data_IF_280476101433
#
_entry.id   IF_280476101433
#
_cell.length_a   1.000
_cell.length_b   1.000
_cell.length_c   1.000
_cell.angle_alpha   90.00
_cell.angle_beta   90.00
_cell.angle_gamma   90.00
#
_symmetry.space_group_name_H-M   'P 1'
#
loop_
_entity.id
_entity.type
_entity.pdbx_description
1 polymer ?
#
# COMPACT_ATOMS: atom_id res chain seq x y z
N UNK A 1 -3.39 3.10 -5.50
CA UNK A 1 -3.65 3.67 -4.08
C UNK A 1 -2.46 3.04 -3.23
N UNK A 2 -2.16 3.50 -2.49
CA UNK A 2 -0.73 3.35 -1.99
C UNK A 2 -1.09 2.25 -0.33
N UNK A 3 -0.61 1.43 -0.37
CA UNK A 3 -0.59 0.47 1.40
C UNK A 3 0.06 0.96 2.11
N UNK A 4 -0.18 1.68 3.27
CA UNK A 4 0.83 2.32 3.69
C UNK A 4 1.37 1.37 5.07
N UNK A 5 1.17 0.17 5.36
CA UNK A 5 1.12 -1.14 6.15
C UNK A 5 2.10 -1.54 5.42
N UNK A 6 2.05 -1.85 4.19
CA UNK A 6 3.13 -2.62 3.50
C UNK A 6 4.17 -1.72 2.38
N UNK A 7 3.65 -0.22 2.60
CA UNK A 7 4.61 0.20 1.34
C UNK A 7 4.59 -0.27 0.45
N UNK A 8 3.44 -0.50 -0.29
CA UNK A 8 3.29 -1.09 -1.70
C UNK A 8 2.04 -0.33 -2.33
N UNK A 9 2.36 -0.20 -3.84
CA UNK A 9 1.26 0.42 -4.82
C UNK A 9 0.62 -0.88 -5.11
N UNK A 10 -0.74 -0.26 -4.92
CA UNK A 10 -1.82 -1.56 -4.42
C UNK A 10 -2.34 -2.01 -6.40
N UNK A 11 -2.15 -1.23 -7.88
CA UNK A 11 -2.22 -1.26 -8.63
C UNK A 11 -0.95 -2.03 -9.14
N UNK A 12 0.14 -1.51 -9.05
CA UNK A 12 1.08 -2.13 -9.53
C UNK A 12 1.86 -3.58 -8.63
N UNK A 13 1.78 -3.45 -7.31
CA UNK A 13 2.65 -4.36 -6.47
C UNK A 13 3.67 -4.20 -6.39
N UNK A 14 4.11 -3.20 -6.86
CA UNK A 14 5.18 -2.70 -6.51
C UNK A 14 6.12 -1.84 -5.22
N UNK A 15 6.97 -1.92 -4.79
CA UNK A 15 7.12 -1.52 -3.35
C UNK A 15 7.67 -0.09 -3.56
N UNK A 16 7.22 1.19 -2.74
CA UNK A 16 7.61 2.50 -2.75
C UNK A 16 8.48 2.43 -1.49
N UNK A 17 9.64 2.85 -2.09
CA UNK A 17 10.88 2.78 -0.82
C UNK A 17 11.16 3.92 -0.08
N UNK A 18 10.66 4.61 -0.06
CA UNK A 18 10.76 6.09 1.08
C UNK A 18 9.49 6.09 1.70
N UNK A 19 8.53 5.00 2.02
CA UNK A 19 7.63 4.89 2.83
C UNK A 19 8.32 2.96 3.43
N UNK A 20 9.42 2.68 3.34
CA UNK A 20 9.33 1.46 4.34
C UNK A 20 9.07 2.08 5.65
N UNK A 21 9.99 3.08 6.34
CA UNK A 21 9.49 3.82 7.24
C UNK A 21 8.27 3.65 8.12
N UNK A 22 7.09 3.80 7.10
CA UNK A 22 6.03 3.96 7.60
C UNK A 22 5.33 2.68 7.92
N UNK A 23 5.53 2.04 6.98
CA UNK A 23 5.54 0.32 6.88
C UNK A 23 5.63 -0.68 8.50
N UNK A 24 7.28 0.41 8.40
CA UNK A 24 7.75 -0.71 10.07
C UNK A 24 6.88 -0.18 11.14
N UNK A 25 6.09 0.90 11.04
CA UNK A 25 6.01 1.56 12.57
C UNK A 25 4.48 1.01 13.11
N UNK A 26 3.41 1.16 11.43
CA UNK A 26 1.99 0.72 11.65
C UNK A 26 1.81 -0.49 11.09
N UNK A 27 0.60 -0.97 11.52
CA UNK A 27 0.07 -2.04 11.36
C UNK A 27 -1.65 -2.15 11.27
N UNK A 28 -2.09 -2.64 10.58
CA UNK A 28 -3.45 -2.46 10.49
C UNK A 28 -4.63 -2.80 11.64
N UNK A 29 -3.84 -3.81 12.67
CA UNK A 29 -4.12 -4.11 14.17
C UNK A 29 -4.15 -3.11 14.91
N UNK A 30 -2.98 -1.96 14.88
CA UNK A 30 -2.85 -0.65 15.32
C UNK A 30 -3.78 -0.19 15.71
N UNK A 31 -4.29 0.79 16.53
CA UNK A 31 -5.42 1.78 16.88
C UNK A 31 -4.79 3.02 16.13
N UNK A 32 -6.02 3.87 15.55
CA UNK A 32 -5.72 5.34 14.81
C UNK A 32 -4.71 6.36 15.85
N UNK A 33 -4.57 6.02 17.11
CA UNK A 33 -4.00 7.14 17.97
C UNK A 33 -2.65 6.17 17.53
N UNK A 34 -2.37 4.65 17.76
CA UNK A 34 -1.18 4.56 18.09
C UNK A 34 -0.36 4.92 16.84
N UNK A 35 -1.62 4.35 15.58
CA UNK A 35 -0.82 4.85 14.50
C UNK A 35 -0.30 6.09 14.30
N UNK A 36 -1.00 6.77 14.61
CA UNK A 36 -0.75 8.30 14.87
C UNK A 36 0.44 8.82 15.29
N UNK A 37 0.63 8.29 16.94
CA UNK A 37 1.71 8.36 17.47
C UNK A 37 3.03 7.91 17.00
N UNK A 38 3.08 6.72 16.78
CA UNK A 38 4.02 5.87 15.49
C UNK A 38 4.45 7.09 14.48
N UNK A 39 3.91 7.41 13.96
CA UNK A 39 3.98 8.53 12.57
C UNK A 39 4.42 9.92 13.21
N UNK A 40 3.98 10.42 14.20
CA UNK A 40 4.57 11.43 14.97
C UNK A 40 5.86 11.55 15.36
N UNK A 41 6.56 10.28 15.87
CA UNK A 41 7.66 10.11 16.52
C UNK A 41 8.59 9.53 14.98
N UNK A 42 8.05 9.35 14.07
CA UNK A 42 8.95 9.27 12.64
C UNK A 42 9.08 10.76 12.37
N UNK A 43 8.09 11.29 12.11
CA UNK A 43 8.12 13.20 11.74
C UNK A 43 9.00 13.77 13.01
N UNK A 44 9.31 13.42 14.09
CA UNK A 44 10.47 14.32 14.86
C UNK A 44 11.86 13.74 14.16
N UNK A 45 12.06 12.47 14.42
CA UNK A 45 13.09 12.02 13.61
C UNK A 45 13.30 12.40 12.01
N UNK A 46 12.66 12.68 11.29
CA UNK A 46 13.17 13.32 10.20
C UNK A 46 13.38 14.72 10.22
N UNK A 47 12.75 15.41 11.22
CA UNK A 47 13.03 16.61 11.27
C UNK A 47 14.58 17.10 12.02
N UNK A 48 15.28 16.19 12.84
CA UNK A 48 16.54 15.87 13.72
C UNK A 48 17.43 16.00 12.12
N UNK A 49 17.32 14.62 11.63
CA UNK A 49 17.95 14.90 10.20
C UNK A 49 18.23 15.64 9.50
N UNK A 50 16.99 16.49 8.92
CA UNK A 50 16.83 17.36 8.32
C UNK A 50 17.88 18.61 8.63
N UNK A 51 16.76 18.97 10.32
CA UNK A 51 18.05 20.26 10.71
C UNK A 51 19.82 20.06 11.09
N UNK A 52 19.75 18.70 11.00
CA UNK A 52 21.51 18.21 11.08
C UNK A 52 21.93 18.62 9.65
N UNK A 53 20.97 18.28 8.40
CA UNK A 53 21.93 18.50 7.22
C UNK A 53 22.21 16.77 6.48
N UNK A 54 21.85 15.90 7.28
CA UNK A 54 21.69 14.47 6.79
C UNK A 54 20.83 13.76 6.48
N UNK A 55 19.52 13.90 6.04
CA UNK A 55 18.55 13.66 5.45
C UNK A 55 18.57 13.29 4.03
N UNK A 56 17.97 12.31 4.06
CA UNK A 56 18.28 11.93 2.12
C UNK A 56 17.31 12.39 1.45
N UNK A 57 17.38 11.72 -0.08
CA UNK A 57 16.06 12.29 -0.60
C UNK A 57 14.90 11.66 -0.53
N UNK A 58 15.04 10.40 -0.34
CA UNK A 58 13.82 9.75 -0.14
C UNK A 58 13.26 10.19 1.44
N UNK A 59 13.98 10.42 2.42
CA UNK A 59 13.98 10.75 3.65
C UNK A 59 12.79 12.44 3.64
N UNK A 60 13.37 12.98 2.58
CA UNK A 60 13.07 14.44 2.15
C UNK A 60 11.91 14.57 1.79
N UNK A 61 11.41 13.34 1.02
CA UNK A 61 10.07 13.10 -0.09
C UNK A 61 8.73 12.61 1.11
N UNK A 62 9.47 11.42 2.09
CA UNK A 62 8.71 11.23 3.34
C UNK A 62 8.35 12.45 4.37
N UNK A 63 9.26 13.05 4.24
CA UNK A 63 9.08 14.37 5.33
C UNK A 63 7.98 15.34 4.65
N UNK A 64 7.89 15.61 3.51
CA UNK A 64 6.55 16.60 3.20
C UNK A 64 5.45 16.03 3.01
N UNK A 65 5.29 14.26 2.74
CA UNK A 65 3.93 13.75 2.59
C UNK A 65 3.63 13.23 4.10
N UNK A 66 4.22 13.53 4.68
CA UNK A 66 4.20 12.81 5.91
C UNK A 66 2.95 13.56 6.66
N UNK A 67 2.67 14.37 6.65
CA UNK A 67 1.32 15.52 7.18
C UNK A 67 0.02 14.78 6.64
N UNK A 68 0.02 14.62 5.29
CA UNK A 68 -0.93 13.84 4.83
C UNK A 68 -1.32 12.46 5.10
N UNK A 69 -0.01 11.99 5.27
CA UNK A 69 -0.23 10.05 6.11
C UNK A 69 -0.66 10.21 7.34
N UNK A 70 -0.21 11.15 8.34
CA UNK A 70 -0.69 11.01 9.60
C UNK A 70 -2.26 11.57 9.26
N UNK A 71 -2.84 12.08 8.51
CA UNK A 71 -3.97 12.71 8.70
C UNK A 71 -5.29 11.64 8.41
N UNK A 72 -4.71 10.51 7.80
CA UNK A 72 -5.35 9.50 7.80
C UNK A 72 -5.40 8.82 9.12
N UNK A 73 -4.87 8.43 10.02
CA UNK A 73 -4.89 7.88 11.30
C UNK A 73 -5.45 9.04 12.17
N UNK A 74 -6.30 9.90 12.01
CA UNK A 74 -6.60 11.52 12.96
C UNK A 74 -7.50 10.70 14.00
N UNK A 75 -8.27 9.99 13.51
CA UNK A 75 -9.29 9.29 14.38
C UNK A 75 -9.92 7.79 13.32
N UNK A 76 -10.34 7.24 14.39
CA UNK A 76 -10.83 5.63 14.10
C UNK A 76 -11.77 6.09 13.11
N UNK A 77 -12.53 6.88 12.62
CA UNK A 77 -13.38 7.05 11.55
C UNK A 77 -12.43 7.28 10.30
N UNK A 78 -11.73 8.11 10.61
CA UNK A 78 -10.61 8.62 9.41
C UNK A 78 -9.92 6.68 8.98
N UNK A 79 -9.45 6.37 9.87
CA UNK A 79 -8.69 5.32 9.79
C UNK A 79 -9.27 3.91 9.22
N UNK A 80 -10.84 3.66 9.71
CA UNK A 80 -11.36 2.99 8.87
C UNK A 80 -12.14 3.20 7.52
N UNK A 81 -12.52 4.76 6.98
CA UNK A 81 -12.15 4.55 5.65
C UNK A 81 -11.46 4.16 4.76
N UNK A 82 -10.03 4.70 5.13
CA UNK A 82 -8.58 4.28 4.43
C UNK A 82 -8.90 2.53 4.16
N UNK A 83 -8.92 1.78 5.52
CA UNK A 83 -8.68 0.66 5.35
C UNK A 83 -10.00 -0.03 4.64
N UNK A 84 -10.91 0.57 4.54
CA UNK A 84 -11.95 -0.11 3.25
C UNK A 84 -12.01 0.38 1.88
N UNK A 85 -11.15 1.27 2.09
CA UNK A 85 -10.90 2.00 0.88
C UNK A 85 -9.74 1.07 -0.02
N UNK A 86 -8.57 0.49 0.80
CA UNK A 86 -7.86 -0.54 1.18
C UNK A 86 -7.54 -1.57 0.16
N UNK A 87 -9.28 -2.01 0.81
CA UNK A 87 -9.51 -3.61 0.99
C UNK A 87 -9.71 -3.52 -0.60
N UNK A 88 -10.88 -2.96 -1.12
CA UNK A 88 -11.29 -2.58 -2.17
C UNK A 88 -10.51 -2.23 -3.55
N UNK A 89 -9.23 -1.37 -2.96
CA UNK A 89 -8.26 -1.73 -3.99
C UNK A 89 -7.31 -3.01 -3.96
N UNK A 90 -7.15 -3.30 -3.54
CA UNK A 90 -6.57 -5.43 -3.00
C UNK A 90 -7.49 -6.08 -3.76
N UNK A 91 -8.75 -6.15 -3.86
CA UNK A 91 -9.64 -6.74 -4.00
C UNK A 91 -10.02 -6.50 -5.63
N UNK A 92 -9.63 -5.52 -5.76
CA UNK A 92 -9.42 -5.07 -7.58
C UNK A 92 -8.51 -5.39 -8.16
N UNK A 93 -7.10 -4.75 -7.71
CA UNK A 93 -6.32 -5.24 -8.02
C UNK A 93 -6.01 -6.83 -8.38
N UNK A 94 -6.62 -7.96 -7.59
CA UNK A 94 -6.51 -9.08 -7.60
C UNK A 94 -7.77 -9.51 -8.82
N UNK A 95 -8.82 -8.85 -8.86
CA UNK A 95 -9.73 -9.53 -10.01
C UNK A 95 -9.34 -9.14 -10.97
N UNK A 96 -8.42 -7.91 -11.43
CA UNK A 96 -7.69 -7.72 -12.11
C UNK A 96 -6.73 -8.63 -13.26
N UNK A 97 -6.04 -9.11 -11.87
CA UNK A 97 -4.58 -10.56 -12.57
C UNK A 97 -5.35 -11.76 -12.32
N UNK A 98 -6.45 -11.99 -11.50
CA UNK A 98 -7.13 -13.45 -12.28
C UNK A 98 -7.24 -13.30 -13.56
N UNK A 99 -8.24 -12.38 -14.00
CA UNK A 99 -9.13 -12.23 -15.53
C UNK A 99 -7.97 -12.39 -16.26
N UNK A 100 -6.72 -11.19 -15.94
CA UNK A 100 -5.64 -11.70 -17.11
C UNK A 100 -5.04 -13.14 -17.09
N UNK A 101 -4.75 -13.73 -15.91
CA UNK A 101 -4.48 -14.80 -16.07
C UNK A 101 -5.29 -15.98 -16.78
N UNK A 102 -6.59 -16.11 -16.13
CA UNK A 102 -7.99 -16.94 -17.25
C UNK A 102 -7.56 -16.45 -18.33
N UNK A 103 -7.61 -15.14 -19.07
CA UNK A 103 -7.60 -14.63 -20.23
C UNK A 103 -6.55 -15.61 -21.29
N UNK A 104 -5.32 -15.77 -20.48
CA UNK A 104 -4.07 -16.26 -21.10
C UNK A 104 -3.89 -17.65 -21.30
N UNK A 105 -4.72 -18.04 -19.95
CA UNK A 105 -4.97 -19.73 -19.85
C UNK A 105 -5.79 -20.13 -20.95
N UNK A 106 -6.66 -19.46 -21.40
CA UNK A 106 -7.82 -20.61 -22.43
C UNK A 106 -7.19 -20.32 -23.72
N UNK A 107 -5.67 -19.71 -23.97
CA UNK A 107 -5.54 -20.49 -25.63
C UNK A 107 -5.30 -21.25 -25.94
N UNK A 108 -5.70 -22.07 -25.42
CA UNK A 108 -5.60 -23.71 -25.55
C UNK A 108 -6.56 -24.31 -25.83
N UNK A 109 -6.35 -24.11 -25.49
CA UNK A 109 -7.80 -24.41 -25.18
C UNK A 109 -7.34 -24.28 -24.91
N UNK A 110 -7.58 -24.89 -24.87
CA UNK A 110 -8.37 -24.94 -24.53
C UNK A 110 -8.74 -24.99 -24.04
N UNK A 111 -7.90 -25.38 -24.53
CA UNK A 111 -9.09 -25.36 -24.32
C UNK A 111 -9.12 -25.38 -23.74
N UNK A 112 -8.84 -26.38 -23.96
CA UNK A 112 -9.69 -26.09 -23.88
C UNK A 112 -9.35 -26.33 -23.54
N UNK A 113 -9.34 -27.41 -24.30
CA UNK A 113 -10.10 -26.80 -24.02
C UNK A 113 -10.19 -27.19 -23.64
N UNK A 114 -10.15 -27.18 -23.67
CA UNK A 114 -10.58 -27.12 -23.80
C UNK A 114 -10.49 -27.18 -23.49
N UNK A 115 -10.34 -27.50 -23.83
CA UNK A 115 -11.18 -27.71 -24.38
C UNK A 115 -10.74 -27.79 -23.97
N UNK A 116 -11.03 -28.22 -24.25
CA UNK A 116 -11.45 -28.09 -24.69
C UNK A 116 -12.22 -28.41 -24.32
N UNK A 117 -11.36 -28.68 -24.88
CA UNK A 117 -12.38 -28.80 -25.41
C UNK A 117 -12.04 -28.98 -25.18
N UNK A 118 -12.45 -29.24 -25.41
CA UNK A 118 -13.13 -29.09 -25.58
C UNK A 118 -13.01 -29.48 -25.54
N UNK A 119 -13.03 -30.23 -26.61
CA UNK A 119 -13.58 -30.24 -26.82
C UNK A 119 -13.59 -30.47 -26.67
N UNK A 120 -13.79 -30.71 -27.49
CA UNK A 120 -13.95 -30.29 -27.45
C UNK A 120 -14.23 -30.44 -27.41
#
# INVERSE_FOLDING_TARGET
MIDYYKAIDTETGQQVSYLREVSNRISPEMSAKDCFTALSFLREELEDLWTNGTLDQEGERLRSELYTIRSIFFSDHEKLQYDRKLRQAQRKALETEKATATHTSNLSGKKEIPFEPVAV
#
